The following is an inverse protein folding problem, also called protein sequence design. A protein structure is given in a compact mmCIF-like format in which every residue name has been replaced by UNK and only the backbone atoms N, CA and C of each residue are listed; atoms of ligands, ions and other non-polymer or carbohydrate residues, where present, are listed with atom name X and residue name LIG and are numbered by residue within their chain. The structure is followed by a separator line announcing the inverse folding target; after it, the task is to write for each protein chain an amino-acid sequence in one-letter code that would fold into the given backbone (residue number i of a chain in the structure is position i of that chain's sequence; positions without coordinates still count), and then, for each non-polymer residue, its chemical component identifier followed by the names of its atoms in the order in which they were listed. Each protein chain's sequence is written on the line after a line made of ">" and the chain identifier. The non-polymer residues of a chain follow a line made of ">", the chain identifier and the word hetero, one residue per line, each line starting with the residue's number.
data_IF_569953730984
#
_entry.id   IF_569953730984
#
_cell.length_a   1.000
_cell.length_b   1.000
_cell.length_c   1.000
_cell.angle_alpha   90.00
_cell.angle_beta   90.00
_cell.angle_gamma   90.00
#
_symmetry.space_group_name_H-M   'P 1'
#
loop_
_entity.id
_entity.type
_entity.pdbx_description
1 polymer ?
#
# COMPACT_ATOMS: atom_id res chain seq x y z
N UNK A 1 -2.66 14.53 8.97
CA UNK A 1 -2.26 13.38 9.50
C UNK A 1 -2.00 12.10 8.59
N UNK A 2 -0.90 11.65 8.28
CA UNK A 2 -1.03 10.51 7.64
C UNK A 2 -0.97 9.24 8.01
N UNK A 3 -1.47 8.19 8.92
CA UNK A 3 -1.61 6.96 9.74
C UNK A 3 -1.25 5.90 8.55
N UNK A 4 -1.37 6.24 7.39
CA UNK A 4 -0.97 4.96 6.17
C UNK A 4 0.63 4.93 6.50
N UNK A 5 1.32 5.61 6.30
CA UNK A 5 3.02 6.62 5.99
C UNK A 5 3.62 6.19 7.40
N UNK A 6 2.34 6.06 8.52
CA UNK A 6 3.08 5.82 9.54
C UNK A 6 3.24 4.15 9.84
N UNK A 7 1.98 3.04 9.38
CA UNK A 7 1.62 1.87 9.58
C UNK A 7 2.99 1.31 8.70
N UNK A 8 3.24 1.51 7.21
CA UNK A 8 4.19 0.86 6.74
C UNK A 8 5.89 0.51 7.41
N UNK A 9 6.35 1.56 7.84
CA UNK A 9 7.69 1.06 8.39
C UNK A 9 7.40 -0.06 9.70
N UNK A 10 6.90 -0.54 10.27
CA UNK A 10 6.65 -0.69 11.76
C UNK A 10 6.11 -2.17 11.15
N UNK A 11 6.05 -2.51 10.26
CA UNK A 11 5.69 -3.79 9.56
C UNK A 11 6.34 -4.70 8.45
N UNK A 12 7.38 -3.92 8.37
CA UNK A 12 8.71 -3.98 7.61
C UNK A 12 8.30 -5.06 6.36
N UNK A 13 7.38 -4.86 5.83
CA UNK A 13 7.82 -5.40 4.36
C UNK A 13 8.88 -5.94 3.50
N UNK A 14 9.83 -4.99 3.60
CA UNK A 14 10.95 -5.41 3.39
C UNK A 14 11.82 -6.61 3.62
N UNK A 15 11.39 -6.65 5.05
CA UNK A 15 11.85 -8.11 5.92
C UNK A 15 11.29 -9.06 5.85
N UNK A 16 10.02 -8.76 5.31
CA UNK A 16 9.17 -9.98 5.09
C UNK A 16 9.32 -10.02 3.33
N UNK A 17 10.08 -9.86 2.53
CA UNK A 17 9.89 -10.29 1.70
C UNK A 17 11.37 -11.20 1.22
N UNK A 18 10.83 -11.98 0.10
CA UNK A 18 12.22 -13.29 -0.41
C UNK A 18 12.67 -12.48 -1.14
N UNK A 19 14.24 -12.56 -0.59
CA UNK A 19 15.29 -12.17 -1.30
C UNK A 19 16.22 -12.76 -2.36
N UNK A 20 16.58 -12.69 -3.29
CA UNK A 20 16.90 -13.69 -4.20
C UNK A 20 18.29 -13.66 -5.05
N UNK A 21 19.43 -13.01 -4.48
CA UNK A 21 20.96 -13.17 -4.80
C UNK A 21 21.31 -13.78 -6.09
N UNK A 22 21.00 -15.29 -6.22
CA UNK A 22 21.16 -15.75 -7.18
C UNK A 22 20.73 -15.78 -8.17
N UNK A 23 19.27 -14.79 -8.55
CA UNK A 23 18.80 -13.94 -9.97
C UNK A 23 19.53 -13.07 -10.17
N UNK A 24 20.65 -12.50 -9.65
CA UNK A 24 21.36 -11.63 -10.10
C UNK A 24 22.46 -11.98 -11.15
N UNK A 25 22.44 -11.50 -12.33
CA UNK A 25 23.49 -11.89 -13.69
C UNK A 25 24.38 -10.73 -13.85
N UNK A 26 24.42 -9.52 -12.89
CA UNK A 26 25.17 -8.36 -13.13
C UNK A 26 26.12 -8.93 -12.46
N UNK A 27 27.33 -8.00 -12.50
CA UNK A 27 28.71 -7.82 -12.28
C UNK A 27 28.66 -6.33 -11.27
N UNK A 28 29.47 -6.04 -10.47
CA UNK A 28 29.95 -4.59 -9.97
C UNK A 28 30.43 -3.91 -11.90
N UNK A 29 30.02 -2.66 -10.96
CA UNK A 29 30.03 -1.36 -12.35
C UNK A 29 29.54 -1.56 -13.79
N UNK A 30 28.01 -2.75 -13.50
CA UNK A 30 27.78 -2.81 -15.00
C UNK A 30 26.42 -2.16 -14.87
N UNK A 31 25.79 -1.67 -16.24
CA UNK A 31 24.22 -0.60 -16.08
C UNK A 31 23.51 -1.44 -15.22
N UNK A 32 23.51 -2.88 -15.05
CA UNK A 32 22.34 -3.21 -13.89
C UNK A 32 22.80 -3.31 -12.67
N UNK A 33 23.77 -3.09 -12.56
CA UNK A 33 24.01 -2.80 -11.13
C UNK A 33 24.35 -1.07 -10.62
N UNK A 34 24.76 -0.56 -11.24
CA UNK A 34 24.20 0.80 -10.99
C UNK A 34 22.85 0.93 -11.16
N UNK A 35 21.68 0.57 -11.38
CA UNK A 35 20.21 0.55 -11.02
C UNK A 35 19.95 0.28 -9.80
N UNK A 36 20.68 -0.88 -9.67
CA UNK A 36 20.20 -1.50 -8.02
C UNK A 36 21.02 -0.87 -7.14
N UNK A 37 22.19 -0.28 -7.27
CA UNK A 37 23.14 0.49 -6.29
C UNK A 37 21.73 1.87 -6.26
N UNK A 38 21.67 2.69 -7.06
CA UNK A 38 20.81 3.80 -7.27
C UNK A 38 19.38 3.59 -6.80
N UNK A 39 19.06 1.94 -6.33
CA UNK A 39 17.57 1.62 -5.86
C UNK A 39 17.01 2.04 -4.43
N UNK A 40 18.38 1.67 -3.79
CA UNK A 40 18.13 2.11 -2.28
C UNK A 40 18.91 3.14 -1.57
N UNK A 41 18.14 4.31 -1.00
CA UNK A 41 18.17 5.26 -0.61
C UNK A 41 19.75 5.53 0.66
N UNK A 42 19.51 3.92 1.05
CA UNK A 42 20.65 3.70 2.49
C UNK A 42 21.47 3.13 1.74
N UNK A 43 21.86 2.03 0.64
CA UNK A 43 23.34 2.26 0.01
C UNK A 43 23.27 0.40 0.29
N UNK A 44 22.12 -0.64 1.04
CA UNK A 44 22.34 -1.71 1.78
C UNK A 44 22.69 -2.78 0.53
N UNK A 45 22.64 -2.87 -0.71
CA UNK A 45 22.85 -3.57 -1.78
C UNK A 45 24.84 -3.47 -2.11
N UNK A 46 25.58 -4.55 -2.31
CA UNK A 46 26.62 -4.68 -2.25
C UNK A 46 26.86 -6.14 -3.14
N UNK A 47 28.07 -6.09 -3.99
CA UNK A 47 28.49 -7.13 -4.42
C UNK A 47 30.03 -7.58 -3.58
N UNK A 48 30.07 -8.66 -2.95
CA UNK A 48 30.95 -8.94 -2.64
C UNK A 48 32.22 -9.46 -3.51
N UNK A 49 33.39 -10.05 -2.54
CA UNK A 49 34.26 -10.11 -3.35
C UNK A 49 34.40 -11.75 -4.49
N UNK A 50 33.38 -12.26 -4.59
CA UNK A 50 32.91 -13.34 -5.04
C UNK A 50 31.63 -12.96 -6.28
N UNK A 51 32.22 -11.95 -6.63
CA UNK A 51 31.21 -10.85 -7.33
C UNK A 51 29.41 -11.74 -7.00
N UNK A 52 28.73 -11.95 -6.30
CA UNK A 52 27.63 -12.31 -5.28
C UNK A 52 27.39 -10.95 -4.84
N UNK A 53 25.63 -10.42 -5.02
CA UNK A 53 24.97 -9.82 -4.60
C UNK A 53 24.17 -10.07 -3.44
N UNK A 54 24.73 -9.41 -2.20
CA UNK A 54 24.52 -8.97 -0.84
C UNK A 54 23.50 -7.95 -0.79
N UNK A 55 22.81 -8.18 0.59
CA UNK A 55 21.92 -7.14 1.09
C UNK A 55 21.78 -7.18 2.72
N UNK A 56 22.12 -5.78 3.21
CA UNK A 56 22.62 -5.39 4.65
C UNK A 56 20.54 -5.31 5.32
N UNK A 57 19.89 -6.60 5.11
CA UNK A 57 18.51 -6.52 5.70
C UNK A 57 18.34 -6.39 7.21
N UNK A 58 19.26 -6.23 7.83
CA UNK A 58 19.26 -5.50 9.28
C UNK A 58 19.02 -4.60 9.78
N UNK A 59 19.62 -3.85 8.63
CA UNK A 59 19.86 -2.02 8.03
C UNK A 59 18.44 -1.56 7.43
N UNK A 60 17.87 -1.96 6.96
CA UNK A 60 16.50 -1.92 6.02
C UNK A 60 15.20 -1.30 6.61
N UNK A 61 15.24 -0.02 6.42
CA UNK A 61 14.06 1.29 7.03
C UNK A 61 12.63 0.32 5.99
N UNK A 62 12.65 -0.45 5.08
CA UNK A 62 11.22 -0.76 4.51
C UNK A 62 10.52 0.27 3.84
N UNK A 63 11.61 0.62 3.44
CA UNK A 63 10.60 2.04 2.22
C UNK A 63 10.40 1.52 1.05
N UNK A 64 10.33 0.61 0.90
CA UNK A 64 10.09 -0.21 -0.55
C UNK A 64 10.27 -0.05 -1.74
N UNK A 65 11.74 1.19 -1.50
CA UNK A 65 12.18 1.93 -3.03
C UNK A 65 12.65 0.81 -3.83
N UNK A 66 13.55 -0.09 -3.61
CA UNK A 66 13.86 -1.24 -4.14
C UNK A 66 13.14 -1.89 -4.90
N UNK A 67 11.79 -2.22 -4.61
CA UNK A 67 10.93 -3.22 -4.99
C UNK A 67 10.61 -3.07 -6.65
N UNK A 68 10.67 -1.68 -6.66
CA UNK A 68 10.13 -1.53 -8.15
C UNK A 68 11.26 -1.73 -9.16
N UNK A 69 12.43 -1.91 -8.67
CA UNK A 69 13.66 -2.35 -9.36
C UNK A 69 14.04 -4.22 -8.99
N UNK A 70 13.84 -4.49 -8.02
CA UNK A 70 14.15 -5.88 -7.68
C UNK A 70 12.39 -6.73 -8.09
N UNK A 71 11.49 -6.35 -8.14
CA UNK A 71 10.28 -6.84 -8.14
C UNK A 71 10.22 -8.24 -9.53
N UNK A 72 10.30 -6.57 -10.59
CA UNK A 72 10.47 -7.66 -12.16
C UNK A 72 11.77 -8.57 -12.37
N UNK A 73 12.70 -7.89 -11.81
CA UNK A 73 14.16 -8.45 -12.30
C UNK A 73 14.20 -10.28 -11.09
N UNK A 74 13.09 -10.45 -10.43
CA UNK A 74 12.81 -11.51 -9.85
C UNK A 74 14.11 -11.81 -8.75
N UNK A 75 14.21 -10.28 -8.37
CA UNK A 75 15.60 -10.31 -7.29
C UNK A 75 15.19 -10.67 -5.68
N UNK A 76 13.29 -9.95 -5.82
CA UNK A 76 12.48 -10.05 -4.53
C UNK A 76 10.97 -10.19 -4.99
N UNK A 77 10.79 -11.07 -4.14
CA UNK A 77 9.54 -11.56 -3.72
C UNK A 77 8.97 -10.91 -2.70
N UNK A 78 7.28 -10.48 -2.88
CA UNK A 78 6.85 -9.86 -1.61
C UNK A 78 5.41 -11.02 -1.69
N UNK A 79 5.44 -12.19 -0.76
CA UNK A 79 4.16 -12.43 -0.59
C UNK A 79 2.95 -11.55 -0.54
N UNK A 80 1.62 -12.25 -0.95
CA UNK A 80 0.87 -11.70 -1.07
C UNK A 80 -0.06 -11.12 0.13
N UNK A 81 -0.19 -12.17 1.25
CA UNK A 81 -0.44 -12.48 2.53
C UNK A 81 0.48 -11.09 3.41
N UNK A 82 1.55 -10.07 2.56
CA UNK A 82 2.01 -9.68 3.36
C UNK A 82 1.39 -8.15 3.34
N UNK A 83 0.90 -8.22 2.30
CA UNK A 83 0.07 -7.07 2.12
C UNK A 83 -1.27 -6.97 3.05
N UNK A 84 -2.06 -8.19 3.39
CA UNK A 84 -3.19 -7.94 4.42
C UNK A 84 -2.30 -7.40 5.52
N UNK A 85 -1.35 -8.04 6.14
CA UNK A 85 -0.38 -7.89 6.92
C UNK A 85 0.06 -6.48 7.25
N UNK A 86 0.30 -5.29 6.09
CA UNK A 86 0.42 -4.04 6.02
C UNK A 86 -1.06 -3.21 5.84
N UNK A 87 -2.19 -3.13 5.68
CA UNK A 87 -3.24 -3.31 5.86
C UNK A 87 -3.91 -3.25 6.94
N UNK A 88 -3.62 -4.59 8.07
CA UNK A 88 -3.42 -4.69 9.45
C UNK A 88 -3.14 -3.51 10.30
N UNK A 89 -1.64 -3.15 9.62
CA UNK A 89 -0.95 -2.92 11.01
C UNK A 89 -1.46 -1.08 10.73
N UNK A 90 -1.93 -0.80 9.36
CA UNK A 90 -2.52 0.69 9.12
C UNK A 90 -3.68 0.58 10.37
N UNK A 91 -4.26 0.12 10.35
CA UNK A 91 -5.71 0.07 11.59
C UNK A 91 -4.72 0.02 13.06
N UNK A 92 -4.08 -1.01 13.21
CA UNK A 92 -2.99 -0.67 14.44
C UNK A 92 -2.58 0.53 14.81
N UNK A 93 -1.73 1.07 13.85
CA UNK A 93 -1.17 2.57 13.97
C UNK A 93 -2.35 3.56 14.05
N UNK A 94 -3.47 3.47 13.16
CA UNK A 94 -4.57 4.19 13.68
C UNK A 94 -5.07 4.18 15.16
N UNK A 95 -5.20 3.15 15.75
CA UNK A 95 -5.60 2.68 17.00
C UNK A 95 -4.64 3.27 18.51
N UNK A 96 -3.87 2.90 17.53
CA UNK A 96 -1.96 3.77 18.49
C UNK A 96 -2.08 5.19 18.28
N UNK A 97 -2.65 6.36 17.83
CA UNK A 97 -2.85 7.26 17.36
C UNK A 97 -4.00 7.54 18.39
N UNK A 98 -4.97 7.09 18.11
CA UNK A 98 -6.20 7.26 18.87
C UNK A 98 -5.96 7.24 20.29
N UNK A 99 -5.30 6.01 21.24
CA UNK A 99 -5.26 6.22 22.21
C UNK A 99 -4.35 7.00 22.86
N UNK A 100 -2.93 7.57 22.07
CA UNK A 100 -2.39 8.63 22.86
C UNK A 100 -2.59 10.03 22.55
N UNK A 101 -4.02 9.95 21.88
CA UNK A 101 -4.48 11.72 21.67
C UNK A 101 -5.50 12.03 22.72
N UNK A 102 -5.95 10.37 22.85
CA UNK A 102 -7.43 10.40 23.85
C UNK A 102 -8.54 10.06 23.23
N UNK A 103 -9.19 9.40 23.86
CA UNK A 103 -10.87 9.08 23.13
C UNK A 103 -12.00 11.02 22.86
N UNK A 104 -11.94 10.63 21.98
CA UNK A 104 -12.84 11.87 20.96
C UNK A 104 -12.35 12.93 20.76
N UNK A 105 -10.92 12.37 20.76
CA UNK A 105 -10.43 14.17 19.95
C UNK A 105 -9.80 14.16 18.83
N UNK A 106 -9.82 12.83 18.32
CA UNK A 106 -9.35 13.21 16.69
C UNK A 106 -11.02 12.60 15.54
N UNK A 107 -10.68 13.34 14.85
CA UNK A 107 -11.68 13.49 13.40
C UNK A 107 -10.85 13.18 12.38
N UNK A 108 -11.89 12.64 11.65
CA UNK A 108 -11.53 11.98 10.35
C UNK A 108 -12.00 12.93 8.80
N UNK A 109 -11.26 13.22 8.31
CA UNK A 109 -11.41 13.72 6.87
C UNK A 109 -11.07 12.97 5.26
N UNK A 110 -12.06 12.28 4.93
CA UNK A 110 -11.58 11.69 3.41
C UNK A 110 -12.42 12.77 2.51
N UNK A 111 -11.22 13.13 1.15
CA UNK A 111 -11.21 13.49 0.31
C UNK A 111 -11.43 12.66 -1.07
N UNK A 112 -12.70 11.95 -1.22
CA UNK A 112 -12.80 11.19 -2.40
C UNK A 112 -12.91 11.30 -3.49
N UNK A 113 -11.69 12.22 -3.80
CA UNK A 113 -11.61 13.21 -5.36
C UNK A 113 -10.28 12.66 -5.78
N UNK A 114 -10.18 12.18 -7.10
CA UNK A 114 -9.32 11.73 -7.97
C UNK A 114 -8.61 10.40 -7.90
N UNK A 115 -9.57 9.61 -7.51
CA UNK A 115 -9.17 8.83 -6.84
C UNK A 115 -8.49 7.20 -7.76
N UNK A 116 -7.23 7.33 -7.86
CA UNK A 116 -6.30 6.72 -8.56
C UNK A 116 -6.29 5.14 -8.31
N UNK A 117 -5.42 4.08 -9.23
CA UNK A 117 -5.64 3.03 -8.76
C UNK A 117 -3.93 3.26 -7.86
N UNK A 118 -3.31 3.96 -8.13
CA UNK A 118 -1.59 4.13 -7.10
C UNK A 118 -2.15 4.58 -6.28
N UNK A 119 -1.12 3.59 -5.02
CA UNK A 119 -1.04 4.63 -3.96
C UNK A 119 -0.82 5.71 -3.73
N UNK A 120 -0.97 7.11 -3.27
CA UNK A 120 -0.66 8.28 -3.05
C UNK A 120 1.31 7.92 -2.59
N UNK A 121 1.59 7.16 -1.95
CA UNK A 121 3.86 6.63 -2.12
C UNK A 121 3.55 6.47 -3.01
N UNK A 122 2.71 5.56 -3.86
CA UNK A 122 3.95 5.81 -5.56
C UNK A 122 3.86 7.42 -5.99
N UNK A 123 5.43 7.39 -6.94
CA UNK A 123 5.87 8.43 -7.28
C UNK A 123 5.26 8.74 -8.69
N UNK A 124 4.57 8.10 -9.14
CA UNK A 124 3.51 7.82 -10.22
C UNK A 124 1.74 7.52 -9.51
N UNK A 125 0.80 8.71 -11.03
CA UNK A 125 -0.57 8.18 -10.44
C UNK A 125 -1.35 7.88 -11.96
N UNK A 126 -2.11 7.06 -12.00
CA UNK A 126 -2.62 7.09 -13.08
C UNK A 126 -3.91 7.50 -13.61
N UNK A 127 -5.04 7.65 -14.23
CA UNK A 127 -6.35 8.47 -14.62
C UNK A 127 -7.42 7.80 -13.05
N UNK A 128 -7.81 8.45 -12.85
CA UNK A 128 -9.05 8.01 -11.69
C UNK A 128 -10.08 6.86 -12.16
N UNK A 129 -10.24 5.82 -11.18
CA UNK A 129 -10.79 4.69 -11.35
C UNK A 129 -12.18 5.02 -11.58
N UNK A 130 -12.91 5.77 -10.41
CA UNK A 130 -14.16 6.41 -10.28
C UNK A 130 -14.04 7.59 -10.04
N UNK A 131 -15.02 8.46 -10.24
CA UNK A 131 -15.46 9.76 -10.28
C UNK A 131 -15.92 10.41 -9.19
N UNK A 132 -15.34 11.55 -8.59
CA UNK A 132 -15.23 12.24 -7.26
C UNK A 132 -16.43 12.21 -6.68
N UNK A 133 -16.25 11.16 -5.56
CA UNK A 133 -17.31 10.77 -4.69
C UNK A 133 -18.16 11.62 -3.33
N UNK A 134 -16.82 12.68 -2.92
CA UNK A 134 -17.23 13.60 -2.42
C UNK A 134 -16.06 13.88 -0.99
N UNK A 135 -16.62 14.18 -0.33
CA UNK A 135 -15.31 14.73 0.96
C UNK A 135 -16.23 13.89 2.07
N UNK A 136 -15.72 13.36 3.04
CA UNK A 136 -16.66 12.32 3.58
C UNK A 136 -16.22 12.93 5.42
N UNK A 137 -16.49 13.59 6.35
CA UNK A 137 -15.74 13.60 7.69
C UNK A 137 -16.42 12.64 8.95
N UNK A 138 -16.17 12.00 9.76
CA UNK A 138 -16.48 11.35 11.28
C UNK A 138 -16.03 11.59 11.85
N UNK A 139 -15.78 11.01 13.08
CA UNK A 139 -15.06 10.55 14.39
C UNK A 139 -14.85 9.24 14.75
N UNK A 140 -14.98 8.61 13.29
CA UNK A 140 -14.78 6.76 13.42
C UNK A 140 -14.32 6.65 12.37
N UNK A 141 -12.78 6.11 12.36
CA UNK A 141 -12.07 5.97 11.07
C UNK A 141 -12.77 4.70 10.06
N UNK A 142 -12.90 3.87 10.69
CA UNK A 142 -13.37 2.88 10.30
C UNK A 142 -15.00 2.65 9.62
N UNK A 143 -15.80 3.75 9.99
CA UNK A 143 -16.90 4.29 9.04
C UNK A 143 -16.86 4.99 8.01
N UNK A 144 -15.08 5.83 7.81
CA UNK A 144 -15.69 6.49 7.03
C UNK A 144 -15.01 6.20 6.13
N UNK A 145 -13.93 4.99 6.12
CA UNK A 145 -13.37 4.28 4.85
C UNK A 145 -14.11 3.13 4.22
N UNK A 146 -15.30 2.72 5.27
CA UNK A 146 -16.37 1.52 4.76
C UNK A 146 -17.34 2.79 3.94
N UNK A 147 -17.54 4.00 4.39
CA UNK A 147 -18.55 4.58 3.65
C UNK A 147 -17.88 4.99 2.19
N UNK A 148 -16.64 5.40 2.08
CA UNK A 148 -15.76 5.54 0.79
C UNK A 148 -15.65 4.45 0.05
N UNK A 149 -15.85 3.40 0.38
CA UNK A 149 -15.60 2.13 -0.48
C UNK A 149 -16.80 1.99 -0.91
N UNK A 150 -18.09 2.33 0.05
CA UNK A 150 -19.29 1.40 -0.39
C UNK A 150 -19.54 2.74 -1.90
N UNK A 151 -19.27 3.87 -1.52
CA UNK A 151 -19.63 5.12 -2.47
C UNK A 151 -18.68 4.31 -3.89
N UNK A 152 -17.60 4.01 -3.78
CA UNK A 152 -17.06 3.31 -4.67
C UNK A 152 -17.38 2.37 -5.69
N UNK A 153 -17.87 1.39 -4.54
CA UNK A 153 -18.94 0.21 -5.46
C UNK A 153 -19.84 0.68 -6.22
N UNK A 154 -20.99 1.25 -5.45
CA UNK A 154 -21.98 1.93 -5.59
C UNK A 154 -21.83 2.84 -7.21
N UNK A 155 -20.65 3.64 -7.42
CA UNK A 155 -19.97 4.01 -8.56
C UNK A 155 -19.86 3.46 -9.84
N UNK A 156 -20.31 3.70 -10.57
CA UNK A 156 -19.55 3.53 -12.37
C UNK A 156 -18.50 3.78 -12.81
N UNK A 157 -17.45 2.55 -12.77
CA UNK A 157 -15.91 3.16 -13.38
C UNK A 157 -15.53 4.07 -14.21
N UNK A 158 -14.39 4.92 -14.40
CA UNK A 158 -14.71 5.73 -15.66
C UNK A 158 -14.02 4.54 -16.57
N UNK A 159 -14.48 4.76 -18.15
CA UNK A 159 -14.11 4.24 -18.84
C UNK A 159 -12.75 4.64 -19.35
N UNK A 160 -11.98 3.65 -20.19
CA UNK A 160 -10.39 3.71 -20.01
C UNK A 160 -9.51 3.75 -18.62
N UNK A 161 -10.15 3.21 -17.29
CA UNK A 161 -9.62 3.82 -16.67
C UNK A 161 -9.31 2.33 -16.19
N UNK A 162 -7.93 1.74 -15.21
CA UNK A 162 -7.40 0.79 -14.56
C UNK A 162 -8.34 -0.03 -14.57
N UNK A 163 -10.14 0.63 -13.88
CA UNK A 163 -10.87 -0.32 -13.10
C UNK A 163 -12.05 -1.18 -14.79
N UNK A 164 -11.31 -0.45 -15.64
CA UNK A 164 -12.47 -0.88 -17.12
C UNK A 164 -11.52 -2.12 -17.72
N UNK A 165 -10.25 -2.04 -17.82
CA UNK A 165 -9.11 -2.85 -17.91
C UNK A 165 -9.04 -4.06 -17.09
N UNK A 166 -9.38 -3.96 -16.42
CA UNK A 166 -9.93 -5.00 -14.79
C UNK A 166 -10.79 -5.80 -14.83
N UNK A 167 -11.94 -5.45 -15.80
CA UNK A 167 -13.73 -5.82 -16.29
C UNK A 167 -13.94 -5.56 -14.85
N UNK A 168 -13.92 -4.66 -13.66
CA UNK A 168 -14.50 -4.05 -12.35
C UNK A 168 -15.09 -3.04 -12.30
N UNK A 169 -15.87 -2.39 -13.25
CA UNK A 169 -16.23 -1.17 -13.32
C UNK A 169 -17.48 -1.08 -13.19
N UNK A 170 -18.50 -1.87 -13.37
CA UNK A 170 -19.75 -1.73 -12.98
C UNK A 170 -20.40 -1.22 -11.51
N UNK A 171 -21.16 -1.12 -11.23
CA UNK A 171 -21.86 -0.90 -9.88
C UNK A 171 -21.77 -2.21 -9.19
N UNK A 172 -21.18 -2.16 -8.04
CA UNK A 172 -21.27 -3.59 -6.95
C UNK A 172 -19.89 -4.02 -7.38
N UNK A 173 -18.73 -3.52 -8.42
CA UNK A 173 -17.71 -4.12 -8.50
C UNK A 173 -16.61 -3.65 -7.43
N UNK A 174 -16.16 -4.44 -7.08
CA UNK A 174 -14.59 -3.88 -6.21
C UNK A 174 -13.50 -3.37 -6.74
N UNK A 175 -14.01 -2.41 -7.12
CA UNK A 175 -12.87 -1.43 -7.84
C UNK A 175 -11.69 -1.50 -7.24
N UNK A 176 -11.59 -0.82 -6.15
CA UNK A 176 -10.06 -1.01 -5.29
C UNK A 176 -9.34 -2.61 -5.40
N UNK A 177 -9.57 -3.32 -5.03
CA UNK A 177 -9.42 -4.60 -5.31
C UNK A 177 -9.05 -5.19 -6.45
N UNK A 178 -9.66 -4.41 -7.61
CA UNK A 178 -9.20 -4.88 -8.93
C UNK A 178 -8.36 -4.21 -9.78
N UNK A 179 -8.39 -2.96 -8.87
CA UNK A 179 -7.83 -1.93 -9.86
C UNK A 179 -6.28 -1.49 -9.62
N UNK A 180 -6.17 -2.02 -8.05
CA UNK A 180 -4.74 -1.42 -7.02
C UNK A 180 -3.51 -2.14 -8.19
N UNK A 181 -2.82 -1.00 -8.63
CA UNK A 181 -1.97 -1.02 -9.90
C UNK A 181 -0.13 -1.50 -9.09
N UNK A 182 -0.03 -1.45 -7.55
CA UNK A 182 1.42 -1.43 -7.13
C UNK A 182 1.22 -2.21 -6.23
N UNK A 183 0.47 -2.17 -5.41
CA UNK A 183 0.29 -3.37 -4.07
C UNK A 183 -1.37 -3.57 -4.02
N UNK A 184 -1.60 -4.53 -4.04
CA UNK A 184 -2.73 -5.28 -3.12
C UNK A 184 -2.75 -6.45 -2.24
N UNK A 185 -3.77 -6.24 -1.14
CA UNK A 185 -4.18 -7.35 -0.52
C UNK A 185 -5.01 -7.96 -1.20
N UNK A 186 -5.97 -9.08 -0.52
CA UNK A 186 -6.62 -9.99 -1.27
C UNK A 186 -7.79 -9.25 -0.78
N UNK A 187 -8.23 -7.86 0.21
CA UNK A 187 -9.31 -7.87 0.28
C UNK A 187 -9.22 -6.17 0.53
N UNK A 188 -10.14 -5.65 -0.42
CA UNK A 188 -10.12 -3.82 -0.33
C UNK A 188 -10.70 -3.35 1.50
N UNK A 189 -11.09 -4.31 1.84
CA UNK A 189 -11.39 -4.22 3.28
C UNK A 189 -10.55 -4.38 4.58
N UNK A 190 -9.12 -5.12 4.08
CA UNK A 190 -8.40 -5.81 5.63
C UNK A 190 -8.35 -4.77 6.38
N UNK A 191 -8.20 -3.72 6.14
CA UNK A 191 -7.77 -2.78 6.87
C UNK A 191 -8.93 -2.25 7.98
N UNK A 192 -9.86 -2.06 7.07
CA UNK A 192 -11.54 -1.85 7.75
C UNK A 192 -12.11 -3.08 8.59
N UNK A 193 -11.65 -4.16 8.10
CA UNK A 193 -12.26 -5.17 9.06
C UNK A 193 -11.34 -5.59 10.10
N UNK A 194 -10.01 -5.01 10.10
CA UNK A 194 -9.35 -5.48 11.51
C UNK A 194 -9.71 -4.19 12.25
N UNK A 195 -9.32 -2.87 11.93
CA UNK A 195 -9.75 -1.79 12.78
C UNK A 195 -11.35 -1.84 13.19
N UNK A 196 -12.45 -2.71 12.86
CA UNK A 196 -13.43 -2.96 13.79
C UNK A 196 -12.99 -3.93 14.53
N UNK A 197 -12.41 -5.32 14.41
CA UNK A 197 -11.84 -6.11 15.11
C UNK A 197 -11.54 -5.75 16.15
N UNK A 198 -10.37 -5.06 16.10
CA UNK A 198 -9.31 -4.42 17.17
C UNK A 198 -10.12 -3.14 17.93
N UNK A 199 -11.22 -2.62 17.60
CA UNK A 199 -12.41 -1.68 18.83
C UNK A 199 -11.65 -0.53 18.07
N UNK A 200 -11.05 -0.04 16.94
CA UNK A 200 -10.74 1.27 16.28
C UNK A 200 -12.13 2.01 16.09
N UNK A 201 -13.25 1.33 15.56
CA UNK A 201 -14.60 1.69 15.28
C UNK A 201 -15.48 0.92 14.77
N UNK A 202 -16.85 1.33 14.49
CA UNK A 202 -17.68 0.36 13.62
C UNK A 202 -17.82 0.72 11.93
N UNK A 203 -18.25 -0.68 11.40
CA UNK A 203 -18.47 -0.60 9.70
C UNK A 203 -19.89 -0.19 9.85
N UNK A 204 -20.34 -0.28 10.70
CA UNK A 204 -22.38 0.97 10.49
C UNK A 204 -22.04 1.97 10.25
N UNK A 205 -22.44 2.96 9.56
CA UNK A 205 -22.42 4.29 9.00
C UNK A 205 -23.66 4.91 8.69
N UNK A 206 -23.99 6.34 8.98
CA UNK A 206 -25.23 6.88 8.01
C UNK A 206 -24.53 8.17 7.20
N UNK A 207 -25.32 8.26 6.55
CA UNK A 207 -24.74 9.42 5.47
C UNK A 207 -26.07 10.43 5.29
#
# INVERSE_FOLDING_TARGET
>A
FNVHMGGHPSYGLGAAGVFHPENFKGKANTPDWEILEDCCPFNLYHINEKDELEWDGDKCANCLGCFGVMGPRGLMDIPPVQFDAVDAAIADACLGVEKAVGPGKVGYINMALDVSPACDCAGHADMPIVPHLGVFASKDAVAIDMACVDKAREAEGIKGSKAELMEAHHVGDKKFEAAAATFHSQSEVTSINTGHEIGLGSRDYEL
#
